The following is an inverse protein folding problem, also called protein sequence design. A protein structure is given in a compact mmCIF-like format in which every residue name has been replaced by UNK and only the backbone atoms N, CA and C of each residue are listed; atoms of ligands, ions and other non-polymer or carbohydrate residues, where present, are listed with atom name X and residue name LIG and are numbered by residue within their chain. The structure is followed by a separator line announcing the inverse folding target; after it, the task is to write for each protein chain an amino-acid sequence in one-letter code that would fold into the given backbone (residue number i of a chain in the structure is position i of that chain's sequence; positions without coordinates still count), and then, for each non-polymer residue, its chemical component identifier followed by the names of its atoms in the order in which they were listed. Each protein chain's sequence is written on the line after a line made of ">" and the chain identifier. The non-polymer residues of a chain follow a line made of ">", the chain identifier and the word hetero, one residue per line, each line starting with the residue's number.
data_IF_866816969868
#
_entry.id   IF_866816969868
#
_cell.length_a   1.000
_cell.length_b   1.000
_cell.length_c   1.000
_cell.angle_alpha   90.00
_cell.angle_beta   90.00
_cell.angle_gamma   90.00
#
_symmetry.space_group_name_H-M   'P 1'
#
loop_
_entity.id
_entity.type
_entity.pdbx_description
1 polymer ?
#
# COMPACT_ATOMS: atom_id res chain seq x y z
N UNK A 1 -15.05 14.31 -14.24
CA UNK A 1 -15.02 13.50 -13.24
C UNK A 1 -13.65 12.63 -13.73
N UNK A 2 -12.70 12.20 -12.97
CA UNK A 2 -12.01 11.35 -13.58
C UNK A 2 -12.42 10.11 -14.44
N UNK A 3 -12.63 9.61 -14.95
CA UNK A 3 -13.02 7.81 -15.28
C UNK A 3 -11.76 6.99 -14.87
N UNK A 4 -11.50 6.52 -14.02
CA UNK A 4 -10.82 5.55 -13.39
C UNK A 4 -11.15 4.10 -13.60
N UNK A 5 -10.70 3.69 -14.88
CA UNK A 5 -10.92 2.43 -14.76
C UNK A 5 -10.44 1.47 -13.71
N UNK A 6 -10.97 -0.16 -13.84
CA UNK A 6 -10.85 -0.48 -12.60
C UNK A 6 -9.48 -1.07 -12.39
N UNK A 7 -9.00 -0.49 -11.21
CA UNK A 7 -7.78 -0.93 -10.46
C UNK A 7 -6.52 0.21 -11.13
N UNK A 8 -7.07 1.69 -11.88
CA UNK A 8 -5.88 2.36 -11.93
C UNK A 8 -5.78 3.62 -11.20
N UNK A 9 -6.84 3.34 -10.25
CA UNK A 9 -6.70 4.52 -8.95
C UNK A 9 -5.38 4.19 -7.69
N UNK A 10 -5.17 3.14 -7.79
CA UNK A 10 -3.92 2.43 -7.24
C UNK A 10 -2.74 3.58 -7.01
N UNK A 11 -1.93 3.18 -8.37
CA UNK A 11 -1.04 4.12 -8.99
C UNK A 11 -1.30 5.23 -9.34
N UNK A 12 -2.14 5.92 -9.39
CA UNK A 12 -2.22 7.07 -9.93
C UNK A 12 -2.43 7.81 -8.38
N UNK A 13 -2.46 7.62 -6.98
CA UNK A 13 -2.81 8.38 -5.76
C UNK A 13 -1.17 8.46 -5.64
N UNK A 14 -0.34 7.53 -5.77
CA UNK A 14 1.38 7.65 -5.88
C UNK A 14 1.66 8.68 -6.76
N UNK A 15 1.78 8.64 -7.84
CA UNK A 15 2.10 9.64 -8.79
C UNK A 15 1.49 11.11 -8.42
N UNK A 16 0.05 11.10 -7.85
CA UNK A 16 -0.29 12.97 -7.62
C UNK A 16 0.51 12.99 -5.67
N UNK A 17 1.01 12.31 -5.23
CA UNK A 17 1.61 12.57 -4.18
C UNK A 17 2.82 13.11 -4.86
N UNK A 18 3.86 12.30 -5.63
CA UNK A 18 4.66 12.90 -6.10
C UNK A 18 4.99 14.63 -7.12
N UNK A 19 3.90 14.39 -7.61
CA UNK A 19 3.50 15.62 -8.08
C UNK A 19 3.04 16.89 -7.14
N UNK A 20 2.91 16.52 -5.67
CA UNK A 20 2.94 17.55 -4.59
C UNK A 20 4.25 17.68 -4.14
N UNK A 21 4.93 17.31 -4.42
CA UNK A 21 6.47 17.93 -4.13
C UNK A 21 6.89 17.74 -3.08
N UNK A 22 6.25 16.97 -2.35
CA UNK A 22 5.97 16.39 -0.59
C UNK A 22 7.54 16.32 -0.38
N UNK A 23 8.75 16.36 0.78
CA UNK A 23 9.65 16.35 0.98
C UNK A 23 9.72 15.35 1.62
N UNK A 24 9.59 13.88 1.34
CA UNK A 24 9.40 12.10 2.05
C UNK A 24 10.69 11.34 1.32
N UNK A 25 10.75 10.50 2.79
CA UNK A 25 12.03 9.25 2.32
C UNK A 25 10.95 8.42 1.40
N UNK A 26 10.42 8.45 1.01
CA UNK A 26 9.24 7.17 0.29
C UNK A 26 7.75 7.52 0.24
N UNK A 27 7.13 6.79 -0.08
CA UNK A 27 5.46 6.62 -0.74
C UNK A 27 5.15 5.25 -0.22
N UNK A 28 4.49 4.95 0.97
CA UNK A 28 3.60 3.59 0.95
C UNK A 28 2.67 4.00 0.59
N UNK A 29 2.20 2.88 -0.38
CA UNK A 29 1.06 2.94 -1.36
C UNK A 29 0.38 1.43 -1.01
N UNK A 30 -0.86 1.59 -0.34
CA UNK A 30 -1.96 0.61 0.39
C UNK A 30 -2.92 0.77 -0.93
N UNK A 31 -3.73 -0.30 -1.06
CA UNK A 31 -5.51 -0.50 -1.05
C UNK A 31 -5.83 -1.86 -1.19
N UNK A 32 -7.18 -1.58 -1.32
CA UNK A 32 -8.10 -2.67 -1.13
C UNK A 32 -7.95 -3.27 0.51
N UNK A 33 -8.52 -4.73 0.47
CA UNK A 33 -8.78 -5.47 1.61
C UNK A 33 -7.34 -5.66 2.62
N UNK A 34 -6.51 -4.98 2.45
CA UNK A 34 -5.01 -5.69 2.58
C UNK A 34 -5.10 -5.76 4.80
N UNK A 35 -4.85 -6.72 5.40
CA UNK A 35 -4.36 -6.68 7.00
C UNK A 35 -2.96 -6.56 6.47
N UNK A 36 -2.89 -5.43 7.72
CA UNK A 36 -1.65 -5.12 7.35
C UNK A 36 -0.56 -5.00 8.92
N UNK A 37 0.42 -5.53 9.47
CA UNK A 37 0.99 -5.39 10.51
C UNK A 37 2.15 -4.06 10.04
N UNK A 38 1.31 -2.77 10.43
CA UNK A 38 2.11 -1.80 9.69
C UNK A 38 3.24 -1.64 11.51
N UNK A 39 3.50 -1.89 12.31
CA UNK A 39 4.26 -2.02 13.07
C UNK A 39 5.43 -2.87 12.87
N UNK A 40 5.54 -3.57 11.67
CA UNK A 40 6.65 -4.22 11.31
C UNK A 40 7.56 -3.68 10.06
N UNK A 41 7.01 -3.03 9.92
CA UNK A 41 7.34 -1.84 8.65
C UNK A 41 8.81 -1.14 9.17
N UNK A 42 8.90 -0.67 10.31
CA UNK A 42 9.87 -0.64 10.81
C UNK A 42 11.63 -1.13 11.07
N UNK A 43 11.02 -2.00 10.72
CA UNK A 43 12.52 -3.07 10.62
C UNK A 43 12.96 -3.24 8.69
N UNK A 44 11.96 -2.54 8.14
CA UNK A 44 11.92 -2.45 6.74
C UNK A 44 13.06 -1.46 6.14
N UNK A 45 14.18 -1.82 5.33
CA UNK A 45 15.10 -0.95 4.33
C UNK A 45 14.22 0.19 3.68
N UNK A 46 13.63 1.36 4.33
CA UNK A 46 13.88 2.85 3.00
C UNK A 46 14.09 3.29 2.48
N UNK A 47 15.45 2.64 2.08
CA UNK A 47 16.06 2.62 1.02
C UNK A 47 15.74 1.25 -0.42
N UNK A 48 15.02 0.71 -0.19
CA UNK A 48 14.96 -0.55 -1.20
C UNK A 48 13.39 -0.23 -1.51
N UNK A 49 12.70 -1.06 -3.12
CA UNK A 49 11.67 -0.85 -3.28
C UNK A 49 11.19 -2.32 -2.17
N UNK A 50 9.56 -2.13 -1.89
CA UNK A 50 8.94 -2.73 -1.27
C UNK A 50 7.65 -3.91 -1.98
N UNK A 51 7.91 -4.98 -2.22
CA UNK A 51 6.78 -5.07 -2.52
C UNK A 51 6.63 -6.68 -2.44
N UNK A 52 5.30 -7.42 -2.36
CA UNK A 52 4.99 -8.59 -1.73
C UNK A 52 5.87 -10.30 -2.81
N UNK A 53 6.20 -9.90 -3.51
CA UNK A 53 6.95 -11.07 -4.42
C UNK A 53 8.04 -10.44 -5.30
N UNK A 54 8.94 -11.67 -6.20
CA UNK A 54 9.87 -11.07 -6.74
C UNK A 54 9.15 -9.97 -8.12
N UNK A 55 9.69 -9.31 -8.42
CA UNK A 55 9.69 -8.43 -10.13
C UNK A 55 10.22 -9.44 -11.04
N UNK A 56 10.60 -10.70 -11.09
CA UNK A 56 10.93 -11.79 -12.24
C UNK A 56 9.74 -11.58 -13.39
N UNK A 57 9.87 -10.95 -14.61
CA UNK A 57 9.09 -11.14 -15.93
C UNK A 57 8.89 -12.17 -16.69
N UNK A 58 7.98 -13.44 -16.23
CA UNK A 58 8.21 -14.43 -16.78
C UNK A 58 7.02 -14.78 -17.60
N UNK A 59 5.93 -14.16 -17.71
CA UNK A 59 4.42 -14.53 -18.28
C UNK A 59 4.78 -13.91 -20.17
N UNK A 60 4.93 -14.71 -20.96
CA UNK A 60 5.29 -14.27 -22.66
C UNK A 60 3.94 -13.56 -22.94
N UNK A 61 4.17 -12.55 -23.38
CA UNK A 61 3.06 -11.66 -23.79
C UNK A 61 2.41 -12.23 -25.50
N UNK A 62 2.31 -13.23 -25.41
CA UNK A 62 1.69 -13.77 -26.36
C UNK A 62 0.22 -14.07 -26.71
N UNK A 63 -0.36 -13.42 -28.05
CA UNK A 63 -2.20 -13.88 -27.67
C UNK A 63 -2.64 -14.98 -27.55
N UNK A 64 -1.99 -16.19 -27.97
CA UNK A 64 -2.33 -17.31 -27.40
C UNK A 64 -2.24 -17.73 -25.98
N UNK A 65 -1.39 -17.57 -25.73
CA UNK A 65 -0.95 -18.74 -24.24
C UNK A 65 -1.47 -17.63 -22.91
N UNK A 66 -2.46 -17.10 -23.03
CA UNK A 66 -3.07 -16.57 -21.73
C UNK A 66 -4.19 -15.98 -22.00
N UNK A 67 -5.53 -17.28 -22.08
CA UNK A 67 -6.94 -17.42 -22.61
C UNK A 67 -7.29 -17.19 -21.58
N UNK A 68 -6.78 -17.26 -20.20
CA UNK A 68 -8.04 -17.72 -19.20
C UNK A 68 -7.89 -16.83 -17.70
N UNK A 69 -6.97 -15.73 -18.05
CA UNK A 69 -7.23 -14.49 -17.08
C UNK A 69 -7.97 -13.15 -17.17
N UNK A 70 -9.14 -12.99 -16.92
CA UNK A 70 -9.96 -11.89 -17.00
C UNK A 70 -9.78 -10.55 -17.16
N UNK A 71 -8.26 -10.22 -17.26
CA UNK A 71 -8.00 -8.79 -17.51
C UNK A 71 -6.91 -8.42 -18.62
N UNK A 72 -6.56 -9.85 -19.23
CA UNK A 72 -6.31 -9.59 -20.66
C UNK A 72 -6.22 -8.73 -21.62
N UNK A 73 -7.38 -7.98 -21.88
CA UNK A 73 -7.37 -6.97 -22.62
C UNK A 73 -6.76 -5.55 -22.08
N UNK A 74 -5.87 -5.83 -21.19
CA UNK A 74 -4.45 -4.74 -20.29
C UNK A 74 -3.21 -5.32 -21.39
N UNK A 75 -3.68 -6.58 -21.70
CA UNK A 75 -2.36 -6.86 -22.62
C UNK A 75 -1.83 -6.01 -23.95
N UNK A 76 -2.81 -5.97 -24.55
CA UNK A 76 -3.01 -5.18 -25.21
C UNK A 76 -2.82 -3.76 -25.13
N UNK A 77 -3.22 -3.26 -24.07
CA UNK A 77 -3.14 -2.05 -23.68
C UNK A 77 -1.87 -1.63 -23.52
N UNK A 78 -1.24 -2.74 -23.04
CA UNK A 78 0.68 -2.33 -22.91
C UNK A 78 1.37 -2.32 -23.81
N UNK A 79 0.85 -3.40 -25.14
CA UNK A 79 1.51 -3.27 -26.63
C UNK A 79 1.34 -2.34 -27.00
N UNK A 80 0.19 -1.81 -27.35
CA UNK A 80 0.05 -0.54 -27.38
C UNK A 80 0.45 1.18 -26.71
N UNK A 81 0.58 0.82 -25.74
CA UNK A 81 1.48 1.72 -24.91
C UNK A 81 2.90 1.52 -25.15
N UNK A 82 3.76 0.51 -25.37
CA UNK A 82 4.84 0.23 -25.80
C UNK A 82 5.42 0.71 -27.33
N UNK A 83 4.32 0.59 -28.31
CA UNK A 83 4.39 0.95 -30.02
C UNK A 83 4.25 2.78 -29.77
N UNK A 84 3.60 3.29 -28.98
CA UNK A 84 3.41 4.45 -29.51
C UNK A 84 4.84 5.34 -28.50
N UNK A 85 5.64 4.76 -27.32
CA UNK A 85 6.63 4.82 -26.63
C UNK A 85 7.91 4.84 -27.88
N UNK A 86 7.89 3.57 -28.28
CA UNK A 86 9.12 3.78 -29.26
C UNK A 86 8.75 4.97 -30.80
N UNK A 87 7.69 5.69 -30.97
CA UNK A 87 7.71 6.60 -31.51
C UNK A 87 7.98 8.16 -31.41
N UNK A 88 7.57 8.08 -29.36
CA UNK A 88 8.15 9.25 -29.14
C UNK A 88 9.67 8.95 -28.84
N UNK A 89 10.34 8.33 -28.62
CA UNK A 89 11.88 7.97 -28.50
C UNK A 89 12.64 8.41 -29.45
N UNK A 90 12.24 7.66 -30.28
CA UNK A 90 12.82 7.52 -31.64
C UNK A 90 12.85 9.30 -31.64
N UNK A 91 12.00 9.99 -31.42
CA UNK A 91 11.98 11.27 -31.72
C UNK A 91 12.62 12.57 -30.85
N UNK A 92 12.70 11.92 -29.66
CA UNK A 92 13.17 12.71 -28.04
C UNK A 92 14.74 11.97 -28.16
N UNK A 93 15.48 13.57 -28.24
CA UNK A 93 17.13 13.89 -27.66
C UNK A 93 17.13 13.36 -25.94
N UNK A 94 16.34 12.30 -25.79
CA UNK A 94 16.18 12.61 -23.53
C UNK A 94 16.69 11.47 -22.99
N UNK A 95 17.45 11.73 -22.06
CA UNK A 95 18.35 10.72 -21.18
C UNK A 95 18.73 9.68 -21.18
N UNK A 96 20.26 9.22 -21.24
CA UNK A 96 20.64 8.06 -20.88
C UNK A 96 19.89 6.97 -20.44
N UNK A 97 19.49 7.39 -18.71
CA UNK A 97 18.91 6.86 -17.94
C UNK A 97 17.51 6.30 -18.47
N UNK A 98 16.57 7.01 -19.54
CA UNK A 98 15.06 6.93 -19.92
C UNK A 98 15.66 5.55 -20.77
N UNK A 99 16.90 5.51 -21.60
CA UNK A 99 17.32 4.52 -22.78
C UNK A 99 17.96 3.33 -21.71
N UNK A 100 18.28 3.75 -20.56
CA UNK A 100 18.63 2.40 -19.79
C UNK A 100 17.27 1.83 -19.08
N UNK A 101 16.23 2.23 -18.99
CA UNK A 101 15.11 1.67 -18.00
C UNK A 101 14.53 1.21 -19.92
N UNK A 102 14.58 2.00 -20.63
CA UNK A 102 14.11 0.99 -21.78
C UNK A 102 14.44 -0.15 -22.09
N UNK A 103 16.09 -0.13 -22.36
CA UNK A 103 16.59 -1.49 -22.48
C UNK A 103 16.52 -2.70 -21.18
N UNK A 104 16.14 -2.11 -20.76
CA UNK A 104 15.71 -3.04 -19.24
C UNK A 104 13.56 -3.33 -19.08
N UNK A 105 13.29 -2.54 -20.11
CA UNK A 105 11.51 -2.92 -20.15
C UNK A 105 11.63 -3.29 -21.97
N UNK A 106 11.58 -2.36 -22.73
CA UNK A 106 12.16 -3.20 -24.03
C UNK A 106 12.29 -4.65 -24.33
N UNK A 107 12.99 -5.79 -23.66
CA UNK A 107 12.70 -6.44 -23.75
C UNK A 107 11.70 -7.31 -23.45
N UNK A 108 10.77 -7.01 -22.57
CA UNK A 108 9.17 -7.64 -21.83
C UNK A 108 8.48 -8.04 -23.26
N UNK A 109 9.36 -9.44 -23.56
CA UNK A 109 8.46 -10.13 -24.27
C UNK A 109 7.70 -10.92 -22.81
N UNK A 110 7.87 -10.77 -22.21
CA UNK A 110 7.43 -11.39 -20.71
C UNK A 110 7.06 -9.76 -19.81
N UNK A 111 5.48 -10.04 -19.36
CA UNK A 111 5.03 -9.62 -17.90
C UNK A 111 5.21 -10.40 -16.87
N UNK A 112 4.34 -9.54 -15.73
CA UNK A 112 4.08 -10.69 -14.46
C UNK A 112 2.69 -9.76 -14.50
N UNK A 113 2.14 -10.71 -13.86
CA UNK A 113 0.77 -10.83 -13.02
C UNK A 113 0.83 -10.86 -11.80
N UNK A 114 0.45 -10.53 -10.82
CA UNK A 114 0.63 -10.58 -9.09
C UNK A 114 0.12 -9.42 -8.93
N UNK A 115 -1.24 -9.44 -7.02
CA UNK A 115 -1.39 -9.12 -6.34
C UNK A 115 -0.13 -8.23 -6.06
N UNK A 116 -0.92 -6.61 -6.30
CA UNK A 116 -0.33 -5.23 -6.15
C UNK A 116 -0.65 -4.47 -5.36
N UNK A 117 -1.77 -4.71 -3.72
CA UNK A 117 -2.07 -4.10 -3.24
C UNK A 117 -1.26 -2.95 -2.67
N UNK A 118 0.13 -3.40 -2.39
CA UNK A 118 0.80 -2.41 -1.78
C UNK A 118 1.98 -2.29 -2.48
N UNK A 119 3.12 -1.40 -2.36
CA UNK A 119 3.82 -1.24 -2.56
C UNK A 119 4.99 -0.07 -1.84
N UNK A 120 5.99 0.12 -1.74
CA UNK A 120 6.96 1.27 -1.42
C UNK A 120 7.69 1.31 -2.20
N UNK A 121 7.81 2.60 -2.64
CA UNK A 121 8.35 3.20 -3.71
C UNK A 121 9.81 4.11 -2.79
N UNK A 122 10.99 4.17 -2.78
CA UNK A 122 12.12 5.25 -2.40
C UNK A 122 11.90 6.51 -3.27
N UNK A 123 12.44 7.71 -2.15
CA UNK A 123 12.55 8.52 -3.13
C UNK A 123 13.75 9.09 -4.12
N UNK A 124 14.44 8.32 -4.64
CA UNK A 124 15.28 8.22 -4.95
C UNK A 124 14.88 8.11 -6.55
N UNK A 125 13.70 7.16 -6.26
CA UNK A 125 13.18 6.97 -7.47
C UNK A 125 11.24 7.47 -7.90
N UNK A 126 11.65 8.71 -7.45
CA UNK A 126 10.19 9.12 -7.75
C UNK A 126 9.88 9.91 -9.19
N UNK A 127 11.29 10.63 -9.62
CA UNK A 127 10.82 10.92 -11.26
C UNK A 127 10.70 9.88 -12.19
N UNK A 128 11.62 8.65 -12.16
CA UNK A 128 11.40 7.36 -13.05
C UNK A 128 9.89 7.01 -12.77
N UNK A 129 9.64 6.76 -11.22
CA UNK A 129 8.26 6.01 -10.77
C UNK A 129 6.89 6.63 -11.60
N UNK A 130 7.19 8.12 -11.27
CA UNK A 130 5.91 8.98 -11.57
C UNK A 130 6.18 8.91 -13.01
N UNK A 131 7.02 8.60 -13.77
CA UNK A 131 6.69 8.95 -15.38
C UNK A 131 6.35 7.74 -15.86
N UNK A 132 6.86 6.40 -15.15
CA UNK A 132 6.06 5.14 -15.95
C UNK A 132 4.89 4.58 -15.11
N UNK A 133 4.42 5.37 -14.02
CA UNK A 133 3.03 5.00 -13.76
C UNK A 133 1.85 6.14 -14.25
N UNK A 134 2.47 6.98 -14.36
CA UNK A 134 1.51 8.07 -15.60
C UNK A 134 1.39 7.64 -17.07
N UNK A 135 2.15 7.08 -17.47
CA UNK A 135 2.48 6.24 -19.03
C UNK A 135 1.33 5.14 -18.73
N UNK A 136 1.35 4.20 -18.03
CA UNK A 136 0.41 3.17 -17.55
C UNK A 136 -1.18 3.58 -17.31
N UNK A 137 -0.84 4.71 -16.70
CA UNK A 137 -2.36 5.53 -16.15
C UNK A 137 -2.53 5.65 -17.51
N UNK A 138 -2.36 6.32 -18.62
CA UNK A 138 -2.83 6.98 -19.61
C UNK A 138 -3.36 5.67 -20.67
N UNK A 139 -3.02 4.58 -20.58
CA UNK A 139 -3.50 3.60 -21.37
C UNK A 139 -4.21 2.95 -20.55
N UNK A 140 -4.57 3.30 -18.95
CA UNK A 140 -5.77 2.65 -18.04
C UNK A 140 -5.09 1.18 -18.26
N UNK A 141 -4.37 0.85 -17.70
CA UNK A 141 -3.77 -0.53 -17.31
C UNK A 141 -3.58 -1.24 -15.83
N UNK A 142 -4.45 -2.16 -15.82
CA UNK A 142 -4.61 -2.62 -14.49
C UNK A 142 -3.25 -2.72 -13.46
N UNK A 143 -3.86 -2.34 -12.23
CA UNK A 143 -2.50 -2.54 -11.36
C UNK A 143 -1.72 -3.68 -11.16
N UNK A 144 -2.34 -4.72 -11.00
CA UNK A 144 -1.94 -5.88 -11.07
C UNK A 144 -0.87 -6.60 -12.34
N UNK A 145 -0.59 -5.71 -13.71
CA UNK A 145 0.22 -5.83 -14.45
C UNK A 145 1.00 -4.69 -14.23
N UNK A 146 0.40 -3.25 -13.75
CA UNK A 146 1.18 -1.78 -14.26
C UNK A 146 2.14 -2.10 -12.94
N UNK A 147 2.16 -2.11 -11.77
CA UNK A 147 2.82 -1.93 -10.76
C UNK A 147 3.97 -3.08 -10.84
N UNK A 148 3.86 -4.00 -10.56
CA UNK A 148 4.92 -5.02 -11.22
C UNK A 148 6.28 -4.87 -12.63
N UNK A 149 5.51 -4.44 -13.34
CA UNK A 149 6.34 -4.02 -14.87
C UNK A 149 7.12 -2.90 -14.28
N UNK A 150 6.49 -2.00 -14.16
CA UNK A 150 7.02 -0.64 -13.73
C UNK A 150 8.21 -0.52 -12.29
N UNK A 151 7.63 -1.71 -11.20
CA UNK A 151 9.06 -1.72 -10.23
C UNK A 151 10.18 -2.87 -11.16
N UNK A 152 9.63 -3.69 -11.82
CA UNK A 152 10.89 -4.62 -12.85
C UNK A 152 11.55 -3.72 -13.31
N UNK A 153 11.17 -2.49 -14.20
CA UNK A 153 11.57 -1.60 -15.04
C UNK A 153 12.64 -0.57 -13.46
N UNK A 154 12.48 -0.15 -12.71
CA UNK A 154 13.20 0.55 -11.44
C UNK A 154 13.98 0.07 -10.53
N UNK A 155 13.91 -1.46 -10.19
CA UNK A 155 14.70 -1.62 -9.15
C UNK A 155 14.97 -3.62 -9.90
N UNK A 156 16.05 -3.74 -9.54
CA UNK A 156 16.47 -5.53 -9.30
C UNK A 156 15.74 -6.35 -8.05
N UNK A 157 15.94 -7.72 -8.59
CA UNK A 157 15.45 -8.53 -7.35
C UNK A 157 16.31 -8.80 -6.39
N UNK A 158 17.88 -8.45 -6.80
CA UNK A 158 18.82 -8.34 -5.58
C UNK A 158 18.45 -7.35 -4.85
N UNK A 159 18.08 -6.21 -5.07
CA UNK A 159 18.01 -5.24 -4.36
C UNK A 159 16.87 -4.61 -3.71
N UNK A 160 15.31 -5.72 -4.01
CA UNK A 160 14.31 -5.79 -3.73
C UNK A 160 14.14 -6.27 -2.27
N UNK A 161 13.28 -5.43 -1.52
CA UNK A 161 12.48 -5.79 0.34
C UNK A 161 11.50 -6.17 -0.20
N UNK A 162 11.62 -8.46 -0.42
CA UNK A 162 10.42 -8.76 -0.40
C UNK A 162 9.74 -8.64 0.91
N UNK A 163 8.02 -8.23 1.26
CA UNK A 163 7.59 -8.20 2.23
C UNK A 163 6.72 -9.78 2.46
N UNK A 164 7.02 -9.93 3.50
CA UNK A 164 6.64 -11.70 3.69
C UNK A 164 4.84 -11.60 3.95
N UNK A 165 4.13 -12.33 2.99
CA UNK A 165 2.28 -12.03 3.54
C UNK A 165 2.11 -13.02 2.56
N UNK A 166 0.52 -13.16 2.25
CA UNK A 166 -0.32 -14.30 1.65
C UNK A 166 -1.54 -13.20 1.20
N UNK A 167 -1.65 -14.09 -0.48
CA UNK A 167 -2.57 -13.89 -0.92
C UNK A 167 -3.53 -15.01 -1.28
N UNK A 168 -4.78 -14.80 -0.70
CA UNK A 168 -6.16 -15.99 -0.70
C UNK A 168 -6.63 -15.51 -1.89
N UNK A 169 -6.69 -16.27 -3.01
CA UNK A 169 -7.27 -15.89 -4.13
C UNK A 169 -9.07 -17.14 -4.04
N UNK A 170 -9.84 -16.55 -5.29
CA UNK A 170 -10.67 -17.14 -5.75
C UNK A 170 -11.89 -17.40 -4.66
N UNK A 171 -12.13 -16.48 -3.84
CA UNK A 171 -12.92 -16.21 -2.86
C UNK A 171 -12.95 -17.63 -2.17
N UNK A 172 -11.65 -17.94 -1.55
CA UNK A 172 -11.28 -18.90 -0.48
C UNK A 172 -11.47 -18.16 0.75
N UNK A 173 -12.02 -19.55 2.28
CA UNK A 173 -12.29 -18.91 3.25
C UNK A 173 -11.23 -17.79 4.11
N UNK A 174 -11.51 -16.70 4.80
CA UNK A 174 -10.86 -16.13 5.46
C UNK A 174 -10.15 -16.76 6.65
N UNK A 175 -8.96 -17.07 6.37
CA UNK A 175 -8.12 -17.65 7.08
C UNK A 175 -6.96 -17.35 7.58
N UNK A 176 -6.67 -16.27 8.08
CA UNK A 176 -5.56 -15.25 8.17
C UNK A 176 -4.83 -15.70 9.29
N UNK A 177 -5.51 -15.80 10.54
CA UNK A 177 -5.28 -16.10 11.93
C UNK A 177 -4.59 -17.50 11.86
N UNK A 178 -4.71 -18.46 10.92
CA UNK A 178 -3.50 -19.84 10.81
C UNK A 178 -2.08 -19.34 10.34
N UNK A 179 -1.92 -18.11 9.80
CA UNK A 179 -0.24 -17.73 8.77
C UNK A 179 -0.01 -16.27 9.46
N UNK A 180 -1.04 -16.06 11.19
CA UNK A 180 -0.46 -14.78 11.35
C UNK A 180 0.61 -14.54 12.10
N UNK A 181 1.05 -15.27 12.80
CA UNK A 181 2.73 -15.07 13.21
C UNK A 181 3.62 -15.80 12.46
N UNK A 182 3.27 -15.32 10.89
CA UNK A 182 4.47 -15.90 9.65
C UNK A 182 4.37 -15.15 9.04
N UNK A 183 3.67 -13.90 8.90
CA UNK A 183 3.21 -12.98 7.47
C UNK A 183 2.78 -11.92 8.46
N UNK A 184 3.62 -10.94 7.35
CA UNK A 184 3.32 -8.59 7.74
C UNK A 184 2.29 -8.58 7.05
N UNK A 185 1.72 -9.05 6.02
CA UNK A 185 -0.01 -8.51 5.59
C UNK A 185 -0.73 -10.02 5.03
N UNK A 186 -1.83 -9.80 4.95
CA UNK A 186 -2.80 -10.80 4.56
C UNK A 186 -3.87 -10.14 3.68
N UNK A 187 -3.79 -10.81 2.44
CA UNK A 187 -5.23 -10.16 1.58
C UNK A 187 -6.12 -11.32 0.95
N UNK A 188 -7.24 -10.88 0.82
CA UNK A 188 -8.35 -10.71 1.16
C UNK A 188 -8.72 -10.49 2.47
N UNK A 189 -8.72 -9.21 3.20
CA UNK A 189 -9.00 -9.06 4.30
C UNK A 189 -10.45 -8.25 4.87
N UNK A 190 -11.76 -8.96 4.47
CA UNK A 190 -12.64 -7.64 4.46
C UNK A 190 -13.36 -7.83 5.69
N UNK A 191 -13.43 -6.48 5.84
CA UNK A 191 -13.85 -5.67 6.97
C UNK A 191 -15.36 -6.52 7.51
N UNK A 192 -16.24 -6.41 6.42
CA UNK A 192 -17.71 -6.95 6.37
C UNK A 192 -17.83 -7.97 6.69
N UNK A 193 -16.28 -9.27 6.83
CA UNK A 193 -16.47 -10.87 7.91
C UNK A 193 -16.26 -10.58 9.24
N UNK A 194 -15.85 -9.54 9.94
CA UNK A 194 -15.91 -9.46 11.15
C UNK A 194 -17.64 -9.32 11.77
N UNK A 195 -18.68 -9.39 10.84
CA UNK A 195 -19.99 -9.63 11.38
C UNK A 195 -20.22 -11.53 11.57
N UNK A 196 -18.91 -12.30 11.65
CA UNK A 196 -19.05 -13.38 11.85
C UNK A 196 -18.08 -13.75 13.37
N UNK A 197 -19.22 -14.66 14.43
CA UNK A 197 -18.72 -14.39 15.61
C UNK A 197 -16.72 -14.85 15.66
N UNK A 198 -16.89 -16.34 15.10
CA UNK A 198 -15.53 -16.37 14.85
C UNK A 198 -13.92 -15.73 14.26
N UNK A 199 -14.78 -15.28 13.24
CA UNK A 199 -13.91 -14.06 12.40
C UNK A 199 -13.57 -12.48 12.99
N UNK A 200 -14.06 -12.37 14.05
CA UNK A 200 -14.67 -11.65 15.04
C UNK A 200 -13.18 -11.94 16.64
N UNK A 201 -13.75 -12.92 16.66
CA UNK A 201 -12.89 -13.40 17.71
C UNK A 201 -11.01 -13.41 17.32
N UNK A 202 -10.95 -13.77 16.48
CA UNK A 202 -9.73 -14.32 15.60
C UNK A 202 -8.96 -13.08 15.34
N UNK A 203 -9.79 -11.87 14.69
CA UNK A 203 -9.43 -10.80 14.42
C UNK A 203 -8.90 -10.18 15.72
N UNK A 204 -8.99 -10.01 17.54
CA UNK A 204 -9.47 -9.35 18.41
C UNK A 204 -8.43 -9.93 18.87
N UNK A 205 -8.45 -11.85 18.61
CA UNK A 205 -7.17 -12.24 19.29
C UNK A 205 -6.10 -12.15 18.78
N UNK A 206 -5.85 -12.26 17.80
CA UNK A 206 -4.26 -12.40 16.87
C UNK A 206 -3.74 -10.78 16.61
N UNK A 207 -4.81 -9.60 15.76
CA UNK A 207 -4.63 -8.72 15.48
C UNK A 207 -4.56 -7.41 16.32
N UNK A 208 -6.02 -7.66 16.67
CA UNK A 208 -5.77 -6.57 18.12
C UNK A 208 -5.08 -6.44 19.32
N UNK A 209 -4.78 -7.86 19.94
CA UNK A 209 -3.93 -8.06 20.60
C UNK A 209 -2.94 -8.00 20.70
N UNK A 210 -2.10 -8.35 19.42
CA UNK A 210 -0.70 -8.02 19.14
C UNK A 210 -0.60 -6.59 18.59
N UNK A 211 -1.53 -5.71 18.44
CA UNK A 211 -1.42 -4.16 17.84
C UNK A 211 -1.01 -3.58 18.68
N UNK A 212 -2.09 -3.84 20.11
CA UNK A 212 -1.90 -3.38 21.49
C UNK A 212 -0.78 -3.58 21.80
N UNK A 213 -0.27 -4.94 21.99
CA UNK A 213 1.21 -5.18 23.03
C UNK A 213 2.28 -4.55 21.67
N UNK A 214 2.33 -4.34 21.01
CA UNK A 214 3.65 -3.47 19.91
C UNK A 214 3.26 -1.52 20.33
N UNK A 215 2.36 -1.44 20.24
CA UNK A 215 1.60 0.18 20.69
C UNK A 215 1.99 0.28 22.13
N UNK A 216 2.22 -0.39 22.72
CA UNK A 216 2.72 -0.60 24.23
C UNK A 216 4.15 -0.34 24.61
N UNK A 217 4.89 -0.75 23.72
CA UNK A 217 6.40 -1.15 23.60
C UNK A 217 6.57 0.07 22.92
N UNK A 218 5.72 0.52 21.50
CA UNK A 218 6.24 1.83 20.95
C UNK A 218 6.18 3.30 21.56
N UNK A 219 5.24 3.42 23.08
CA UNK A 219 5.01 4.41 23.97
C UNK A 219 6.21 4.12 24.78
N UNK A 220 6.73 3.16 25.47
CA UNK A 220 7.55 2.96 26.22
C UNK A 220 9.28 3.32 25.75
N UNK A 221 9.03 3.31 24.50
CA UNK A 221 10.63 3.29 23.34
C UNK A 221 9.98 5.47 23.43
N UNK A 222 9.11 5.46 22.90
CA UNK A 222 9.01 7.17 22.78
C UNK A 222 9.18 7.55 24.28
N UNK A 223 8.54 7.19 25.40
CA UNK A 223 8.50 7.87 26.47
C UNK A 223 10.21 8.43 27.22
N UNK A 224 11.02 6.65 26.09
CA UNK A 224 12.56 6.61 26.75
C UNK A 224 13.57 7.51 25.88
N UNK A 225 13.03 8.56 24.68
CA UNK A 225 13.72 9.25 24.13
C UNK A 225 13.92 8.54 22.89
N UNK A 226 13.66 7.70 22.39
CA UNK A 226 13.95 6.75 21.08
C UNK A 226 13.06 7.39 20.40
N UNK A 227 13.30 8.53 19.69
CA UNK A 227 12.38 8.90 18.69
C UNK A 227 11.88 8.23 17.61
N UNK A 228 10.60 8.36 17.56
CA UNK A 228 9.86 7.65 16.44
C UNK A 228 8.98 8.92 15.65
N UNK A 229 9.05 8.57 13.84
CA UNK A 229 7.80 9.77 13.49
C UNK A 229 7.39 9.20 12.65
N UNK A 230 6.28 8.83 12.79
CA UNK A 230 5.37 8.22 11.36
C UNK A 230 4.59 9.05 11.08
N UNK A 231 4.32 10.41 10.01
CA UNK A 231 3.29 10.76 9.40
C UNK A 231 2.49 9.96 8.24
N UNK A 232 1.20 9.91 8.97
CA UNK A 232 0.00 9.08 8.12
C UNK A 232 -0.91 10.32 7.36
N UNK A 233 -0.40 10.08 5.71
CA UNK A 233 -1.01 11.56 4.63
C UNK A 233 -1.64 10.34 4.32
N UNK A 234 -3.31 10.12 4.75
CA UNK A 234 -4.44 9.54 4.25
C UNK A 234 -4.88 10.20 3.20
N UNK A 235 -4.66 9.77 1.62
CA UNK A 235 -5.61 10.36 0.50
C UNK A 235 -6.61 9.35 0.49
N UNK A 236 -7.33 9.52 0.60
CA UNK A 236 -8.73 9.05 0.17
C UNK A 236 -9.50 9.84 -0.77
N UNK A 237 -10.07 8.50 -2.29
CA UNK A 237 -11.08 9.14 -2.39
C UNK A 237 -12.28 9.66 -2.22
N UNK A 238 -12.72 9.98 -1.03
CA UNK A 238 -13.89 10.61 0.00
C UNK A 238 -13.89 11.94 0.18
N UNK A 239 -13.73 12.84 -0.59
CA UNK A 239 -13.99 14.37 -0.42
C UNK A 239 -15.32 14.32 -0.58
N UNK A 240 -16.15 13.88 1.09
CA UNK A 240 -17.05 13.84 1.68
C UNK A 240 -16.17 15.04 2.74
N UNK A 241 -16.86 15.88 3.18
CA UNK A 241 -16.98 16.96 4.49
C UNK A 241 -16.90 15.35 5.64
N UNK A 242 -17.15 14.70 5.69
CA UNK A 242 -17.44 14.34 6.50
C UNK A 242 -16.00 13.73 7.25
N UNK A 243 -15.07 13.33 6.10
CA UNK A 243 -14.09 12.79 6.29
C UNK A 243 -12.93 13.59 6.99
N UNK A 244 -12.94 15.00 6.72
CA UNK A 244 -12.04 16.03 7.06
C UNK A 244 -12.76 16.29 8.40
N UNK A 245 -14.14 16.19 8.91
CA UNK A 245 -14.19 16.39 10.55
C UNK A 245 -13.95 14.98 10.99
N UNK A 246 -13.84 13.58 10.50
CA UNK A 246 -13.10 12.79 11.51
C UNK A 246 -11.72 12.74 11.76
N UNK A 247 -11.04 13.35 10.49
CA UNK A 247 -9.63 13.65 10.95
C UNK A 247 -9.38 14.57 12.07
N UNK A 248 -10.20 15.79 11.81
CA UNK A 248 -9.79 16.86 13.04
C UNK A 248 -10.11 16.30 14.37
N UNK A 249 -11.62 15.71 14.71
CA UNK A 249 -11.18 15.10 15.96
C UNK A 249 -10.59 14.07 16.42
N UNK A 250 -9.77 13.58 15.38
CA UNK A 250 -8.77 12.37 15.56
C UNK A 250 -7.44 13.57 15.95
N UNK A 251 -7.27 14.37 16.09
CA UNK A 251 -6.33 15.40 15.91
C UNK A 251 -6.61 16.15 17.44
N UNK A 252 -8.06 16.30 17.31
CA UNK A 252 -8.28 16.51 18.74
C UNK A 252 -7.98 16.12 20.22
N UNK A 253 -8.20 14.67 19.85
CA UNK A 253 -7.35 13.65 20.89
C UNK A 253 -6.10 13.69 20.97
N UNK A 254 -5.35 14.18 20.39
CA UNK A 254 -4.21 14.11 20.35
C UNK A 254 -3.33 15.92 20.83
N UNK A 255 -4.47 16.89 20.98
CA UNK A 255 -4.13 18.15 21.42
C UNK A 255 -4.50 18.42 22.48
N UNK A 256 -5.38 17.47 23.61
CA UNK A 256 -5.76 17.80 24.87
C UNK A 256 -5.40 17.10 25.72
N UNK A 257 -4.45 16.08 25.20
CA UNK A 257 -3.61 15.74 26.22
C UNK A 257 -2.04 16.58 26.41
N UNK A 258 -1.66 17.63 27.27
CA UNK A 258 -0.48 18.11 27.49
C UNK A 258 0.74 17.41 27.21
N UNK A 259 1.25 17.94 26.19
CA UNK A 259 2.69 17.67 25.26
C UNK A 259 3.17 18.56 24.99
N UNK A 260 3.25 19.33 26.25
CA UNK A 260 3.74 20.52 25.99
C UNK A 260 5.27 20.46 25.54
N UNK A 261 5.86 20.24 24.63
CA UNK A 261 8.06 20.31 24.06
C UNK A 261 7.38 20.55 22.73
N UNK A 262 7.58 22.01 22.12
CA UNK A 262 8.67 21.83 21.35
C UNK A 262 9.66 20.79 20.85
N UNK A 263 9.48 20.40 19.82
CA UNK A 263 10.51 19.74 19.05
C UNK A 263 10.78 19.93 17.41
N UNK A 264 11.19 20.94 17.07
CA UNK A 264 11.55 20.83 15.60
C UNK A 264 12.11 19.65 14.74
N UNK A 265 11.36 19.11 14.29
CA UNK A 265 12.36 17.76 13.93
C UNK A 265 11.84 17.06 12.66
N UNK A 266 12.73 16.81 11.67
CA UNK A 266 12.90 16.56 10.00
C UNK A 266 12.74 15.19 10.08
N UNK A 267 12.23 15.02 9.30
CA UNK A 267 11.91 13.34 8.05
C UNK A 267 10.32 12.44 8.08
N UNK A 268 10.23 12.36 6.85
CA UNK A 268 8.66 12.09 6.84
C UNK A 268 8.77 10.68 5.49
N UNK A 269 7.74 10.09 6.28
CA UNK A 269 7.24 8.72 5.09
C UNK A 269 5.88 9.37 5.25
N UNK A 270 4.88 8.71 4.25
CA UNK A 270 3.65 9.01 3.75
C UNK A 270 3.05 7.70 3.86
N UNK A 271 2.15 7.60 4.51
CA UNK A 271 1.26 6.18 4.45
C UNK A 271 -0.65 6.35 3.95
N UNK A 272 -0.23 6.05 2.24
CA UNK A 272 -1.94 6.13 1.52
C UNK A 272 -3.04 5.02 2.26
N UNK A 273 -3.89 4.99 3.13
CA UNK A 273 -4.85 4.09 3.14
C UNK A 273 -6.05 4.43 3.06
N UNK A 274 -6.89 2.80 2.50
CA UNK A 274 -7.73 3.35 1.85
C UNK A 274 -9.13 2.76 3.55
N UNK A 275 -9.45 3.51 4.76
CA UNK A 275 -9.61 3.77 5.78
C UNK A 275 -11.33 3.98 5.77
N UNK A 276 -12.75 3.29 5.36
CA UNK A 276 -13.01 3.17 6.15
C UNK A 276 -13.09 3.01 7.79
N UNK A 277 -13.12 4.12 8.79
CA UNK A 277 -12.97 3.79 9.75
C UNK A 277 -14.85 3.60 10.11
N UNK A 278 -15.21 2.81 9.97
CA UNK A 278 -16.62 2.64 10.87
C UNK A 278 -16.42 1.76 11.97
N UNK A 279 -16.64 2.40 13.18
CA UNK A 279 -16.60 2.00 14.37
C UNK A 279 -16.31 1.40 14.97
N UNK A 280 -15.05 1.81 15.67
CA UNK A 280 -14.93 1.56 17.25
C UNK A 280 -15.09 2.28 17.71
N UNK A 281 -16.29 2.92 18.42
CA UNK A 281 -16.59 3.91 19.69
C UNK A 281 -18.05 4.51 19.66
N UNK A 282 -18.78 2.78 19.41
CA UNK A 282 -20.14 2.72 19.95
C UNK A 282 -20.55 1.31 20.42
N UNK A 283 -19.51 0.76 20.57
CA UNK A 283 -19.83 -0.11 21.72
C UNK A 283 -19.21 -0.16 23.30
N UNK A 284 -18.78 1.13 23.97
CA UNK A 284 -18.84 1.01 25.47
C UNK A 284 -19.50 1.61 26.16
N UNK A 285 -20.57 1.94 25.65
CA UNK A 285 -21.66 2.34 26.78
C UNK A 285 -23.06 1.51 27.34
N UNK A 286 -22.79 0.10 27.02
CA UNK A 286 -23.63 -0.74 27.55
C UNK A 286 -23.14 -2.34 28.10
N UNK A 287 -22.16 -2.35 28.90
CA UNK A 287 -21.44 -3.48 29.88
C UNK A 287 -21.10 -2.83 31.00
N UNK A 288 -21.61 -1.77 31.72
CA UNK A 288 -21.35 -1.60 33.01
C UNK A 288 -21.85 -2.03 34.13
N UNK A 289 -22.75 -3.00 34.31
CA UNK A 289 -23.78 -3.67 35.03
C UNK A 289 -23.41 -5.21 34.78
N UNK A 290 -22.09 -5.65 35.07
CA UNK A 290 -22.04 -7.46 35.44
C UNK A 290 -20.63 -7.52 35.99
N UNK A 291 -20.05 -6.66 37.07
CA UNK A 291 -19.05 -7.35 37.90
C UNK A 291 -19.14 -6.53 39.36
N UNK A 292 -20.09 -6.59 40.22
CA UNK A 292 -20.03 -5.82 41.46
C UNK A 292 -19.13 -7.70 42.10
N UNK A 293 -17.50 -7.37 42.79
CA UNK A 293 -16.76 -8.50 43.33
C UNK A 293 -16.74 -7.05 44.63
N UNK A 294 -17.56 -7.43 45.59
CA UNK A 294 -17.33 -6.43 47.06
C UNK A 294 -15.94 -7.09 47.74
N UNK A 295 -15.47 -6.14 47.82
CA UNK A 295 -14.11 -6.55 48.88
C UNK A 295 -14.40 -5.52 50.09
N UNK A 296 -14.91 -5.67 50.91
CA UNK A 296 -14.88 -5.68 52.49
C UNK A 296 -14.35 -6.80 53.01
#
# INVERSE_FOLDING_TARGET
>A
MVNFGIGGYHYFCASKVIEMGLKTEGIFLLSDDVLLKFWNLNNLDTKKVWFPTDLILNIKMRPNEVKNWMHWPNINKIIKMWSDFDVVLQKSKNSKEIKYIKNRIENITKVKYCGSDFFYLPSDKFEIGYYFLNKFRKYDVFLELAVPIVLAGIESNKTLQIMNGHYEWGGAPLRFHQMYSKINFFHPFKLSKLKQKETASNYCLYFVNDYINDSFQMFRKIRNNEMFRLYVYVISAICSQNFIYYQREALKIFETQEISSFVKCRCNIILLTYFSVALILQHYRNVTTMFNLNIN
#
